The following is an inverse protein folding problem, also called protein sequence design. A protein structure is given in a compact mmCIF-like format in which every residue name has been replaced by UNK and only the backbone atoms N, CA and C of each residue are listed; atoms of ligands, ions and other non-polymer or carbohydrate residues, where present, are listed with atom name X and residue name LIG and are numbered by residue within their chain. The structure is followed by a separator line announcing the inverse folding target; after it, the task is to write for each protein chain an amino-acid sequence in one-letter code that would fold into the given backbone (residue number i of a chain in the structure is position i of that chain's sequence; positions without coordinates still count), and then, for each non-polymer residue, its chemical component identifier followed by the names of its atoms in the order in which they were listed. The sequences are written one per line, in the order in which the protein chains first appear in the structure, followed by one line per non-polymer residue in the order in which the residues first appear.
data_IF_012360438486
#
_entry.id   IF_012360438486
#
_cell.length_a   1.000
_cell.length_b   1.000
_cell.length_c   1.000
_cell.angle_alpha   90.00
_cell.angle_beta   90.00
_cell.angle_gamma   90.00
#
_symmetry.space_group_name_H-M   'P 1'
#
loop_
_entity.id
_entity.type
_entity.pdbx_description
1 polymer ?
#
# COMPACT_ATOMS: atom_id res chain seq x y z
N UNK A 1 -23.11 42.01 -12.81
CA UNK A 1 -22.64 40.80 -13.00
C UNK A 1 -22.89 40.20 -11.88
N UNK A 2 -23.16 38.97 -12.45
CA UNK A 2 -23.86 37.92 -12.03
C UNK A 2 -22.51 36.58 -11.96
N UNK A 3 -22.85 35.87 -10.48
CA UNK A 3 -22.62 34.62 -10.24
C UNK A 3 -20.99 34.03 -10.50
N UNK A 4 -20.27 34.36 -8.97
CA UNK A 4 -19.35 33.20 -8.17
C UNK A 4 -19.64 31.89 -8.39
N UNK A 5 -20.77 31.20 -8.45
CA UNK A 5 -21.08 29.64 -7.69
C UNK A 5 -21.17 28.52 -9.10
N UNK A 6 -20.31 28.28 -10.05
CA UNK A 6 -20.72 27.44 -11.08
C UNK A 6 -19.23 26.41 -11.57
N UNK A 7 -18.20 26.73 -10.35
CA UNK A 7 -17.01 25.76 -10.82
C UNK A 7 -16.87 24.49 -10.09
N UNK A 8 -17.65 23.92 -8.96
CA UNK A 8 -17.65 23.08 -7.92
C UNK A 8 -18.62 21.86 -8.45
N UNK A 9 -19.54 21.94 -8.98
CA UNK A 9 -20.42 20.92 -9.44
C UNK A 9 -20.25 19.94 -10.24
N UNK A 10 -19.06 19.74 -11.48
CA UNK A 10 -19.32 19.44 -12.64
C UNK A 10 -17.70 17.68 -12.67
N UNK A 11 -16.94 17.40 -11.28
CA UNK A 11 -16.68 16.00 -11.74
C UNK A 11 -16.65 15.73 -10.53
N UNK A 12 -18.33 15.45 -9.85
CA UNK A 12 -18.62 13.71 -9.07
C UNK A 12 -19.67 13.14 -10.21
N UNK A 13 -19.79 13.41 -11.33
CA UNK A 13 -20.73 12.00 -12.20
C UNK A 13 -19.70 11.02 -12.60
N UNK A 14 -18.57 10.95 -12.88
CA UNK A 14 -18.21 9.57 -13.53
C UNK A 14 -16.99 9.15 -12.80
N UNK A 15 -17.67 8.93 -11.56
CA UNK A 15 -16.67 7.80 -10.48
C UNK A 15 -17.57 6.35 -11.33
N UNK A 16 -17.04 5.39 -12.13
CA UNK A 16 -17.35 4.13 -12.24
C UNK A 16 -17.30 3.70 -10.93
N UNK A 17 -18.56 3.09 -10.02
CA UNK A 17 -18.57 2.61 -9.22
C UNK A 17 -17.39 1.46 -9.25
N UNK A 18 -16.65 1.71 -7.98
CA UNK A 18 -15.53 0.89 -8.02
C UNK A 18 -15.94 -0.57 -7.35
N UNK A 19 -15.57 -1.57 -7.64
CA UNK A 19 -16.14 -2.87 -7.91
C UNK A 19 -15.57 -3.31 -6.19
N UNK A 20 -16.62 -3.53 -5.51
CA UNK A 20 -16.08 -3.49 -3.96
C UNK A 20 -17.20 -4.94 -3.17
N UNK A 21 -16.43 -6.04 -4.18
CA UNK A 21 -16.49 -7.17 -3.19
C UNK A 21 -15.21 -8.25 -2.65
N UNK A 22 -15.59 -8.59 -1.19
CA UNK A 22 -14.93 -9.48 -1.25
C UNK A 22 -13.87 -10.17 -1.74
N UNK A 23 -12.40 -10.61 -1.71
CA UNK A 23 -11.86 -11.75 -2.19
C UNK A 23 -13.03 -12.96 -2.49
N UNK A 24 -13.04 -13.86 -3.24
CA UNK A 24 -13.26 -15.47 -2.93
C UNK A 24 -12.55 -15.77 -1.92
N UNK A 25 -13.18 -16.68 -1.07
CA UNK A 25 -12.63 -17.28 -0.04
C UNK A 25 -11.53 -18.56 -0.71
N UNK A 26 -11.12 -18.73 -1.42
CA UNK A 26 -10.40 -20.16 -2.30
C UNK A 26 -9.65 -19.55 -2.99
N UNK A 27 -9.02 -18.49 -3.35
CA UNK A 27 -7.38 -17.50 -3.56
C UNK A 27 -6.06 -18.86 -2.65
N UNK A 28 -5.33 -19.74 -3.11
CA UNK A 28 -4.25 -20.39 -2.47
C UNK A 28 -3.40 -19.26 -2.01
N UNK A 29 -3.73 -18.38 -1.41
CA UNK A 29 -2.81 -17.62 -0.53
C UNK A 29 -1.56 -18.08 0.25
N UNK A 30 -1.50 -19.29 0.56
CA UNK A 30 0.21 -19.93 0.30
C UNK A 30 0.88 -20.04 -0.49
N UNK A 31 0.78 -20.23 -1.65
CA UNK A 31 1.71 -19.91 -2.78
C UNK A 31 1.45 -18.44 -2.62
N UNK A 32 1.03 -17.29 -2.56
CA UNK A 32 1.04 -16.36 -2.66
C UNK A 32 1.94 -16.12 -2.02
N UNK A 33 1.47 -16.38 -0.45
CA UNK A 33 2.49 -15.52 0.47
C UNK A 33 3.93 -16.53 0.52
N UNK A 34 3.71 -17.17 -0.34
CA UNK A 34 5.81 -17.68 -0.92
C UNK A 34 6.60 -16.93 -1.67
N UNK A 35 5.40 -16.61 -2.66
CA UNK A 35 5.80 -15.92 -3.63
C UNK A 35 6.34 -14.13 -3.27
N UNK A 36 5.68 -14.11 -2.56
CA UNK A 36 5.36 -12.23 -2.11
C UNK A 36 6.43 -12.06 -1.37
N UNK A 37 6.50 -13.04 -0.18
CA UNK A 37 7.81 -13.18 0.98
C UNK A 37 9.46 -13.35 0.32
N UNK A 38 9.40 -14.45 -0.94
CA UNK A 38 10.63 -14.47 -1.43
C UNK A 38 10.79 -13.07 -2.53
N UNK A 39 9.83 -12.82 -3.32
CA UNK A 39 10.00 -11.04 -4.15
C UNK A 39 10.23 -10.13 -2.63
N UNK A 40 9.66 -9.94 -1.63
CA UNK A 40 9.97 -9.47 -0.53
C UNK A 40 11.45 -9.20 -0.63
N UNK A 41 12.11 -10.22 0.27
CA UNK A 41 13.58 -10.81 0.85
C UNK A 41 14.38 -10.68 -0.29
N UNK A 42 14.00 -10.88 -1.87
CA UNK A 42 14.97 -10.41 -3.20
C UNK A 42 15.73 -8.71 -3.44
N UNK A 43 14.12 -8.22 -3.10
CA UNK A 43 13.96 -6.54 -3.50
C UNK A 43 14.38 -5.89 -2.27
N UNK A 44 14.57 -6.56 -0.76
CA UNK A 44 15.06 -5.95 0.30
C UNK A 44 13.85 -4.87 1.08
N UNK A 45 12.47 -5.46 0.72
CA UNK A 45 11.52 -4.49 0.80
C UNK A 45 10.36 -5.07 0.98
N UNK A 46 9.54 -4.46 1.96
CA UNK A 46 8.04 -5.25 2.40
C UNK A 46 7.33 -4.96 1.18
N UNK A 47 6.67 -5.87 1.41
CA UNK A 47 5.46 -6.49 -0.07
C UNK A 47 4.64 -6.84 0.39
N UNK A 48 3.19 -6.73 0.56
CA UNK A 48 2.28 -7.23 0.86
C UNK A 48 0.72 -6.86 -0.04
N UNK A 49 -0.07 -7.58 0.01
CA UNK A 49 -1.67 -7.28 -0.70
C UNK A 49 -2.90 -7.06 0.56
N UNK A 50 -3.50 -6.01 -0.36
CA UNK A 50 -4.48 -5.35 0.51
C UNK A 50 -5.43 -5.52 -0.42
N UNK A 51 -6.26 -5.52 0.07
CA UNK A 51 -8.37 -5.14 0.03
C UNK A 51 -8.36 -3.43 -0.49
N UNK A 52 -9.15 -3.70 -1.13
CA UNK A 52 -9.68 -2.28 -1.44
C UNK A 52 -9.67 -1.36 -0.40
N UNK A 53 -10.31 -1.74 0.62
CA UNK A 53 -10.78 -0.91 2.11
C UNK A 53 -9.46 -0.53 2.73
N UNK A 54 -8.87 -1.27 2.45
CA UNK A 54 -7.00 -1.20 3.39
C UNK A 54 -6.91 -1.84 3.96
N UNK A 55 -7.89 -2.78 4.46
CA UNK A 55 -7.39 -3.88 5.09
C UNK A 55 -6.46 -5.04 4.72
N UNK A 56 -5.50 -5.83 5.28
CA UNK A 56 -4.57 -6.59 4.72
C UNK A 56 -5.23 -8.01 4.73
N UNK A 57 -4.73 -8.10 3.39
CA UNK A 57 -4.89 -9.83 2.98
C UNK A 57 -3.61 -10.82 3.34
N UNK A 58 -2.83 -10.66 2.69
CA UNK A 58 -1.38 -11.37 2.95
C UNK A 58 -0.62 -10.42 3.41
N UNK A 59 0.36 -10.25 4.53
CA UNK A 59 1.28 -9.33 5.05
C UNK A 59 2.56 -10.10 4.46
N UNK A 60 3.41 -9.25 4.78
CA UNK A 60 4.97 -9.40 4.14
C UNK A 60 5.53 -10.05 5.58
N UNK A 61 6.74 -10.96 4.81
CA UNK A 61 7.12 -11.40 6.40
C UNK A 61 8.10 -10.06 6.91
N UNK A 62 8.56 -9.34 6.02
CA UNK A 62 9.93 -7.97 6.39
C UNK A 62 8.63 -7.45 6.84
N UNK A 63 9.19 -7.03 8.21
CA UNK A 63 8.51 -5.62 8.78
C UNK A 63 9.23 -4.64 8.30
N UNK A 64 8.77 -3.31 8.38
CA UNK A 64 8.90 -1.68 8.87
C UNK A 64 8.64 -1.68 9.98
N UNK A 65 9.98 -1.02 10.52
CA UNK A 65 10.00 -0.90 12.16
C UNK A 65 8.92 0.18 12.56
N UNK A 66 9.25 0.98 11.46
CA UNK A 66 8.31 2.02 11.56
C UNK A 66 6.53 2.21 11.34
N UNK A 67 6.35 1.42 10.82
CA UNK A 67 5.17 0.88 10.55
C UNK A 67 4.57 0.66 11.74
N UNK A 68 5.38 -0.82 12.38
CA UNK A 68 5.13 -1.42 14.11
C UNK A 68 5.35 -0.25 15.04
N UNK A 69 5.97 0.44 14.77
CA UNK A 69 6.50 1.21 15.71
C UNK A 69 4.88 1.96 16.26
N UNK A 70 4.28 2.54 14.90
CA UNK A 70 3.13 3.60 15.36
C UNK A 70 1.80 2.92 15.52
N UNK A 71 1.45 1.69 14.61
CA UNK A 71 0.57 0.73 15.05
C UNK A 71 0.45 0.07 16.46
N UNK A 72 1.21 0.44 17.18
CA UNK A 72 1.59 -0.13 18.63
C UNK A 72 1.75 1.16 19.76
N UNK A 73 1.81 2.00 19.54
CA UNK A 73 1.84 2.87 20.25
C UNK A 73 0.41 3.90 20.73
N UNK A 74 -0.44 3.97 19.69
CA UNK A 74 -1.91 4.46 19.96
C UNK A 74 -3.48 4.24 19.08
N UNK A 75 -3.98 3.92 19.42
CA UNK A 75 -5.71 3.76 19.07
C UNK A 75 -5.31 4.85 17.33
N UNK A 76 -5.37 5.66 18.05
CA UNK A 76 -4.96 7.19 16.61
C UNK A 76 -4.10 6.65 15.34
N UNK A 77 -3.23 6.10 15.85
CA UNK A 77 -2.02 5.98 15.01
C UNK A 77 -2.17 4.52 14.13
N UNK A 78 -3.23 4.10 14.65
CA UNK A 78 -3.78 2.98 13.96
C UNK A 78 -5.06 3.49 12.97
N UNK A 79 -5.64 3.86 13.32
CA UNK A 79 -6.90 4.78 12.62
C UNK A 79 -6.13 5.36 11.27
N UNK A 80 -5.17 6.72 11.88
CA UNK A 80 -4.32 6.93 10.48
C UNK A 80 -3.69 6.32 9.95
N UNK A 81 -3.45 5.53 9.77
CA UNK A 81 -2.65 4.80 9.03
C UNK A 81 -3.90 3.71 7.99
N UNK A 82 -4.61 3.13 8.97
CA UNK A 82 -5.66 2.74 7.81
C UNK A 82 -6.14 3.26 7.01
N UNK A 83 -6.55 4.53 7.53
CA UNK A 83 -7.27 5.59 6.49
C UNK A 83 -6.67 6.13 5.49
N UNK A 84 -4.91 6.37 5.78
CA UNK A 84 -3.71 6.89 4.95
C UNK A 84 -4.10 6.05 3.66
N UNK A 85 -3.87 4.42 4.14
CA UNK A 85 -3.97 2.91 3.20
C UNK A 85 -4.84 3.39 2.28
N UNK A 86 -6.13 3.17 2.97
CA UNK A 86 -7.33 3.52 1.98
C UNK A 86 -7.93 4.49 0.97
N UNK A 87 -6.83 5.55 1.49
CA UNK A 87 -6.98 6.63 0.11
C UNK A 87 -6.18 6.59 -0.34
N UNK A 88 -4.65 6.08 -0.28
CA UNK A 88 -3.97 6.02 -1.24
C UNK A 88 -4.12 4.53 -2.26
N UNK A 89 -5.02 3.56 -1.33
CA UNK A 89 -5.35 2.72 -2.71
C UNK A 89 -6.76 3.34 -4.16
N UNK A 90 -8.02 3.82 -2.94
CA UNK A 90 -8.26 4.76 -3.84
C UNK A 90 -7.69 5.06 -5.17
N UNK A 91 -7.21 5.54 -4.80
CA UNK A 91 -6.37 6.77 -5.54
C UNK A 91 -5.92 5.27 -6.89
N UNK A 92 -5.23 4.70 -6.64
CA UNK A 92 -4.22 4.21 -7.30
C UNK A 92 -5.13 3.16 -7.96
N UNK A 93 -6.53 3.18 -7.66
CA UNK A 93 -7.38 2.39 -8.16
C UNK A 93 -7.41 2.86 -9.74
N UNK A 94 -7.54 4.13 -9.28
CA UNK A 94 -7.34 5.26 -10.68
C UNK A 94 -6.84 5.24 -11.90
N UNK A 95 -5.97 4.62 -11.49
CA UNK A 95 -4.57 4.53 -12.51
C UNK A 95 -4.28 3.16 -13.31
N UNK A 96 -3.69 2.89 -13.76
CA UNK A 96 -3.30 1.63 -14.32
C UNK A 96 -1.94 1.17 -14.35
N UNK A 97 -1.34 2.07 -13.61
CA UNK A 97 0.28 2.65 -13.82
C UNK A 97 0.82 2.24 -12.04
N UNK A 98 1.38 1.50 -12.12
CA UNK A 98 2.41 1.60 -10.24
C UNK A 98 2.12 3.30 -9.81
N UNK A 99 1.61 3.75 -8.46
CA UNK A 99 1.61 4.92 -8.25
C UNK A 99 2.48 4.98 -6.70
N UNK A 100 3.67 5.83 -6.69
CA UNK A 100 4.26 6.31 -5.28
C UNK A 100 3.63 7.28 -5.14
N UNK A 101 3.43 7.26 -3.54
CA UNK A 101 3.08 7.39 -2.50
C UNK A 101 4.15 7.66 -1.33
N UNK A 102 3.72 9.29 -0.59
CA UNK A 102 4.42 9.59 0.94
C UNK A 102 3.40 9.37 1.75
N UNK A 103 3.21 7.87 2.37
CA UNK A 103 2.56 8.04 3.38
C UNK A 103 2.57 8.60 4.42
N UNK A 104 1.80 8.41 5.88
CA UNK A 104 1.65 9.03 6.95
C UNK A 104 3.19 9.07 7.75
N UNK A 105 4.07 8.58 7.46
CA UNK A 105 5.43 8.47 8.18
C UNK A 105 6.67 9.12 7.80
N UNK A 106 5.76 9.91 6.14
CA UNK A 106 6.73 10.23 5.00
C UNK A 106 7.32 9.60 4.42
N UNK A 107 7.31 7.81 4.75
CA UNK A 107 8.39 6.81 3.96
C UNK A 107 7.54 6.94 2.39
N UNK A 108 8.19 6.49 1.51
CA UNK A 108 7.78 6.62 0.24
C UNK A 108 7.81 5.02 0.22
N UNK A 109 6.16 4.78 -0.41
CA UNK A 109 5.38 3.72 -1.09
C UNK A 109 5.09 3.40 -2.37
N UNK A 110 5.48 2.51 -2.85
CA UNK A 110 4.55 2.17 -4.22
C UNK A 110 3.14 1.60 -4.20
N UNK A 111 2.39 1.58 -4.97
CA UNK A 111 0.82 1.24 -4.81
C UNK A 111 0.61 0.20 -6.71
N UNK A 112 0.64 -0.83 -6.52
CA UNK A 112 -0.24 -1.39 -7.81
C UNK A 112 -1.56 -1.77 -7.92
N UNK A 113 -2.31 -1.07 -8.20
CA UNK A 113 -4.00 -1.68 -8.47
C UNK A 113 -3.59 -3.18 -8.60
N UNK A 114 -4.63 -3.97 -8.86
CA UNK A 114 -4.88 -5.19 -9.11
C UNK A 114 -6.29 -5.80 -9.26
N UNK A 115 -6.72 -5.38 -10.71
CA UNK A 115 -8.36 -6.36 -11.05
C UNK A 115 -8.19 -7.13 -11.35
N UNK A 116 -8.92 -8.61 -10.56
CA UNK A 116 -9.24 -10.08 -10.49
C UNK A 116 -10.21 -10.19 -11.87
N UNK A 117 -11.24 -9.41 -11.48
CA UNK A 117 -11.86 -9.89 -12.33
C UNK A 117 -13.18 -8.35 -12.29
N UNK A 118 -14.17 -7.96 -12.80
CA UNK A 118 -14.67 -6.88 -13.27
C UNK A 118 -15.64 -6.21 -11.37
N UNK A 119 -15.56 -7.47 -10.18
CA UNK A 119 -16.21 -7.31 -9.17
C UNK A 119 -15.37 -7.01 -7.76
N UNK A 120 -13.67 -7.29 -8.35
CA UNK A 120 -12.83 -8.02 -7.26
C UNK A 120 -11.61 -7.26 -7.92
N UNK A 121 -11.37 -6.09 -6.78
CA UNK A 121 -10.24 -5.30 -6.83
C UNK A 121 -9.21 -5.32 -5.32
N UNK A 122 -7.69 -5.18 -5.59
CA UNK A 122 -6.48 -5.36 -4.76
C UNK A 122 -5.73 -4.36 -5.34
N UNK A 123 -4.78 -4.21 -4.18
CA UNK A 123 -3.49 -3.68 -4.21
C UNK A 123 -2.39 -4.14 -3.91
N UNK A 124 -1.34 -4.22 -4.59
CA UNK A 124 -0.31 -5.08 -4.05
C UNK A 124 0.42 -3.42 -3.95
N UNK A 125 1.07 -3.50 -2.25
CA UNK A 125 1.80 -2.50 -2.06
C UNK A 125 2.79 -2.89 -1.02
N UNK A 126 4.23 -2.16 -1.51
CA UNK A 126 5.47 -2.11 -1.12
C UNK A 126 6.20 -0.69 -0.93
N UNK A 127 7.53 -1.04 -0.46
CA UNK A 127 8.53 0.00 -0.22
C UNK A 127 8.79 0.34 1.58
N UNK A 128 8.10 1.16 2.00
CA UNK A 128 8.57 2.01 3.43
C UNK A 128 9.87 2.31 3.64
N UNK A 129 10.43 3.18 2.53
CA UNK A 129 11.56 3.60 2.50
C UNK A 129 11.45 5.29 2.71
N UNK A 130 12.65 5.52 3.28
CA UNK A 130 12.64 6.93 3.51
C UNK A 130 14.23 7.55 1.54
N UNK A 131 14.01 7.97 1.16
CA UNK A 131 14.71 8.46 -0.11
C UNK A 131 16.09 9.50 0.66
N UNK A 132 15.71 10.37 1.69
CA UNK A 132 16.08 11.25 2.17
C UNK A 132 16.48 11.41 3.64
N UNK A 133 16.82 12.51 4.27
CA UNK A 133 17.15 12.45 6.43
C UNK A 133 16.29 13.56 6.36
N UNK A 134 15.69 14.43 5.27
CA UNK A 134 15.02 15.41 4.96
C UNK A 134 13.50 14.57 5.35
N UNK A 135 13.18 13.70 4.80
CA UNK A 135 11.89 12.94 4.53
C UNK A 135 11.86 12.46 6.00
N UNK A 136 12.47 11.75 6.60
CA UNK A 136 12.58 11.14 7.81
C UNK A 136 12.18 12.75 9.36
N UNK A 137 13.04 13.54 9.03
CA UNK A 137 13.08 14.86 10.07
C UNK A 137 11.60 15.41 9.93
N UNK A 138 10.76 15.84 8.18
CA UNK A 138 9.41 16.36 8.47
C UNK A 138 8.41 15.26 8.64
N UNK A 139 8.90 14.21 9.15
CA UNK A 139 7.66 12.99 9.94
C UNK A 139 7.70 13.61 11.34
N UNK A 140 9.30 13.55 12.16
CA UNK A 140 9.27 13.85 13.46
C UNK A 140 8.79 15.07 13.80
N UNK A 141 9.04 16.11 12.97
CA UNK A 141 8.57 17.28 13.15
C UNK A 141 6.91 17.17 13.72
N UNK A 142 6.22 16.70 12.67
CA UNK A 142 5.06 16.27 12.91
C UNK A 142 4.13 15.38 13.37
N UNK A 143 5.19 14.46 13.75
CA UNK A 143 5.28 13.40 14.90
C UNK A 143 4.64 13.71 16.14
N UNK A 144 5.37 15.39 16.68
CA UNK A 144 5.36 15.88 18.09
C UNK A 144 3.78 15.92 18.17
N UNK A 145 2.70 15.59 17.29
CA UNK A 145 1.24 15.71 17.96
C UNK A 145 1.07 14.26 17.92
N UNK A 146 1.95 12.86 18.10
CA UNK A 146 2.03 11.96 18.57
C UNK A 146 2.28 11.49 20.44
N UNK A 147 2.83 13.15 20.86
CA UNK A 147 3.70 12.67 22.08
C UNK A 147 4.85 11.75 22.26
N UNK A 148 5.68 11.23 21.15
CA UNK A 148 6.45 10.41 21.08
C UNK A 148 8.03 11.11 22.49
N UNK A 149 8.32 10.22 22.68
CA UNK A 149 9.46 10.80 23.99
C UNK A 149 10.85 10.97 23.03
N UNK A 150 11.56 11.57 23.65
CA UNK A 150 13.09 11.34 23.25
C UNK A 150 14.08 10.24 22.78
N UNK A 151 13.64 9.48 23.83
CA UNK A 151 14.05 8.10 23.64
C UNK A 151 13.82 7.32 22.68
N UNK A 152 12.32 7.25 22.08
CA UNK A 152 11.60 6.91 21.24
C UNK A 152 11.98 7.26 20.07
N UNK A 153 12.69 8.75 19.55
CA UNK A 153 12.91 8.83 18.77
C UNK A 153 14.43 8.68 17.90
N UNK A 154 15.27 8.97 19.01
CA UNK A 154 16.33 7.72 19.08
C UNK A 154 16.63 6.62 18.97
N UNK A 155 15.54 5.70 18.98
CA UNK A 155 15.34 4.17 18.77
C UNK A 155 14.97 4.06 17.46
N UNK A 156 14.24 5.45 16.90
CA UNK A 156 13.82 5.36 15.44
C UNK A 156 15.03 5.55 14.76
N UNK A 157 15.68 6.83 14.80
CA UNK A 157 17.10 7.12 14.27
C UNK A 157 17.94 6.39 13.79
N UNK A 158 18.16 5.10 15.19
CA UNK A 158 19.09 3.96 14.60
C UNK A 158 18.44 2.85 14.04
N UNK A 159 17.25 2.95 13.88
CA UNK A 159 16.31 1.83 12.52
C UNK A 159 16.54 2.92 11.05
N UNK A 160 16.75 3.81 10.98
CA UNK A 160 16.93 4.56 10.00
C UNK A 160 17.67 4.01 9.08
N UNK A 161 16.72 3.62 7.95
CA UNK A 161 17.93 3.44 6.82
C UNK A 161 17.14 4.31 5.47
N UNK A 162 18.14 4.65 5.15
CA UNK A 162 18.21 6.04 3.75
C UNK A 162 18.68 4.93 2.75
N UNK A 163 17.51 4.75 1.37
CA UNK A 163 17.36 4.35 0.37
C UNK A 163 17.62 5.36 -0.86
N UNK A 164 18.94 5.39 -1.71
CA UNK A 164 18.99 6.09 -2.70
C UNK A 164 17.62 6.21 -3.97
N UNK A 165 17.37 7.11 -4.30
CA UNK A 165 15.87 7.44 -5.09
C UNK A 165 15.55 6.04 -6.29
N UNK A 166 17.07 6.32 -6.77
CA UNK A 166 17.18 5.07 -8.20
C UNK A 166 16.68 3.91 -7.68
N UNK A 167 17.18 3.05 -6.51
CA UNK A 167 17.33 1.74 -6.25
C UNK A 167 15.87 1.75 -5.76
N UNK A 168 14.78 2.87 -5.14
CA UNK A 168 13.66 2.52 -5.02
C UNK A 168 12.75 2.37 -6.12
N UNK A 169 13.01 3.76 -6.98
CA UNK A 169 12.02 3.91 -8.18
C UNK A 169 11.75 3.02 -9.29
N UNK A 170 12.76 2.11 -9.41
CA UNK A 170 12.91 1.29 -10.15
C UNK A 170 12.12 0.14 -9.71
N UNK A 171 11.87 -0.56 -8.63
CA UNK A 171 11.26 -1.45 -8.43
C UNK A 171 9.54 -2.00 -8.34
N UNK A 172 8.46 -0.61 -8.73
CA UNK A 172 7.25 -1.07 -9.03
C UNK A 172 7.08 -1.41 -10.28
N UNK A 173 7.34 -0.63 -11.11
CA UNK A 173 7.70 -1.89 -12.58
C UNK A 173 7.76 -3.57 -12.47
N UNK A 174 9.26 -3.86 -11.58
CA UNK A 174 9.41 -5.26 -11.67
C UNK A 174 8.25 -6.23 -11.20
N UNK A 175 7.82 -5.48 -9.55
CA UNK A 175 7.21 -5.70 -8.40
C UNK A 175 5.65 -6.17 -9.69
N UNK A 176 5.25 -5.33 -10.46
CA UNK A 176 3.88 -5.36 -11.22
C UNK A 176 3.91 -6.06 -12.40
N UNK A 177 5.19 -6.60 -13.02
CA UNK A 177 5.36 -7.33 -13.83
C UNK A 177 5.51 -9.23 -13.86
N UNK A 178 6.16 -9.12 -12.40
CA UNK A 178 6.15 -10.39 -11.96
C UNK A 178 4.97 -10.79 -11.26
N UNK A 179 4.64 -9.59 -10.35
CA UNK A 179 3.46 -10.35 -9.07
C UNK A 179 2.19 -9.87 -9.72
N UNK A 180 1.35 -9.54 -10.64
CA UNK A 180 0.25 -9.31 -11.15
C UNK A 180 -0.11 -10.60 -11.87
N UNK A 181 0.41 -10.75 -12.86
CA UNK A 181 0.18 -12.01 -13.63
C UNK A 181 0.20 -13.37 -12.73
N UNK A 182 1.07 -13.23 -11.84
CA UNK A 182 0.90 -14.62 -10.84
C UNK A 182 0.00 -14.36 -9.80
N UNK A 183 -0.60 -13.38 -9.77
CA UNK A 183 -1.79 -13.24 -8.64
C UNK A 183 -3.23 -13.59 -9.33
N UNK A 184 -3.57 -13.03 -10.80
CA UNK A 184 -4.50 -12.94 -11.60
C UNK A 184 -4.32 -14.83 -11.84
N UNK A 185 -3.61 -15.50 -12.18
CA UNK A 185 -3.20 -16.80 -12.55
C UNK A 185 -3.90 -17.92 -11.40
N UNK A 186 -3.12 -17.48 -10.13
CA UNK A 186 -3.76 -18.25 -8.73
C UNK A 186 -5.52 -17.63 -9.08
N UNK A 187 -5.97 -16.44 -9.17
CA UNK A 187 -7.09 -16.29 -8.45
C UNK A 187 -8.30 -16.94 -9.96
N UNK A 188 -7.55 -17.15 -11.23
CA UNK A 188 -8.26 -18.02 -12.35
C UNK A 188 -8.30 -19.42 -12.04
N UNK A 189 -7.20 -20.19 -11.86
CA UNK A 189 -6.90 -21.33 -11.18
C UNK A 189 -8.08 -21.62 -10.60
N UNK A 190 -8.03 -21.00 -9.49
CA UNK A 190 -9.23 -21.29 -7.85
C UNK A 190 -10.61 -20.81 -9.01
N UNK A 191 -10.94 -19.86 -9.54
CA UNK A 191 -12.52 -19.87 -10.06
C UNK A 191 -12.25 -21.20 -10.98
N UNK A 192 -11.92 -21.83 -11.67
CA UNK A 192 -12.00 -22.63 -12.89
C UNK A 192 -11.94 -24.31 -11.87
N UNK A 193 -11.20 -24.66 -11.12
CA UNK A 193 -11.70 -25.64 -9.67
C UNK A 193 -12.76 -25.60 -9.43
N UNK A 194 -13.65 -24.57 -8.90
CA UNK A 194 -14.89 -24.28 -8.38
C UNK A 194 -16.04 -24.61 -9.44
N UNK A 195 -15.69 -24.56 -11.15
CA UNK A 195 -16.68 -24.23 -12.11
C UNK A 195 -17.25 -26.18 -12.15
N UNK A 196 -16.09 -26.83 -11.69
CA UNK A 196 -15.83 -27.81 -12.38
C UNK A 196 -15.69 -29.00 -11.48
N UNK A 197 -16.06 -28.69 -10.27
CA UNK A 197 -16.88 -29.78 -8.79
C UNK A 197 -17.85 -29.34 -8.30
#
# INVERSE_FOLDING_TARGET
MMSSMAINILNAKNMKDIPSHSLPEHIDFALWNEFQNSLSNLLGIPIALYNYDGSIISPSNIEDSFSEFIKAQTEKGRELYISSYKKAITKAQQMTEPFIYKCYTNQYIFIIPVNLNSNVSTAIIGGHVYTSKEDFNEFIKGAAGFGFSESTIRELEKKLNIVQPQNFFAKPPVVKEMAVPFLKNLYLKSFYEKKYY
#
